data_IF_865313109866
#
_entry.id   IF_865313109866
#
_cell.length_a   1.000
_cell.length_b   1.000
_cell.length_c   1.000
_cell.angle_alpha   90.00
_cell.angle_beta   90.00
_cell.angle_gamma   90.00
#
_symmetry.space_group_name_H-M   'P 1'
#
loop_
_entity.id
_entity.type
_entity.pdbx_description
1 polymer ?
#
# COMPACT_ATOMS: atom_id res chain seq x y z
N UNK A 1 -29.81 -25.97 -36.86
CA UNK A 1 -30.19 -24.52 -36.46
C UNK A 1 -31.39 -24.37 -37.19
N UNK A 2 -32.15 -23.61 -36.72
CA UNK A 2 -33.49 -23.21 -37.66
C UNK A 2 -33.12 -21.97 -38.07
N UNK A 3 -33.90 -21.72 -40.02
CA UNK A 3 -33.81 -20.68 -40.65
C UNK A 3 -34.14 -19.94 -39.89
N UNK A 4 -33.79 -18.56 -39.85
CA UNK A 4 -34.53 -17.59 -39.82
C UNK A 4 -33.86 -16.31 -38.21
N UNK A 5 -33.33 -16.43 -37.57
CA UNK A 5 -32.92 -15.67 -36.64
C UNK A 5 -30.57 -15.63 -36.71
N UNK A 6 -31.13 -14.12 -37.59
CA UNK A 6 -30.49 -13.28 -37.71
C UNK A 6 -28.38 -13.34 -36.79
N UNK A 7 -28.14 -14.17 -38.26
CA UNK A 7 -26.28 -14.28 -38.55
C UNK A 7 -26.33 -12.87 -39.14
N UNK A 8 -25.52 -12.28 -38.27
CA UNK A 8 -24.82 -10.95 -38.76
C UNK A 8 -24.39 -11.03 -40.03
N UNK A 9 -24.16 -10.07 -41.30
CA UNK A 9 -23.49 -9.96 -42.29
C UNK A 9 -22.12 -10.31 -41.86
N UNK A 10 -21.22 -11.57 -42.36
CA UNK A 10 -19.58 -11.61 -42.35
C UNK A 10 -19.14 -11.21 -43.25
N UNK A 11 -17.83 -10.51 -42.91
CA UNK A 11 -17.13 -9.83 -44.08
C UNK A 11 -16.19 -10.68 -43.57
N UNK A 12 -15.39 -10.36 -44.54
CA UNK A 12 -13.95 -11.51 -44.43
C UNK A 12 -12.72 -10.69 -43.40
N UNK A 13 -12.98 -9.56 -42.99
CA UNK A 13 -11.94 -8.96 -42.32
C UNK A 13 -12.74 -8.94 -40.31
N UNK A 14 -14.14 -9.58 -40.01
CA UNK A 14 -14.90 -9.91 -39.11
C UNK A 14 -14.03 -10.39 -38.00
N UNK A 15 -13.39 -10.22 -37.03
CA UNK A 15 -13.24 -11.53 -35.59
C UNK A 15 -14.19 -11.60 -35.10
N UNK A 16 -15.08 -11.62 -34.87
CA UNK A 16 -16.68 -11.94 -34.41
C UNK A 16 -16.71 -13.45 -34.55
N UNK A 17 -16.59 -13.61 -33.12
CA UNK A 17 -16.54 -15.87 -33.43
C UNK A 17 -18.29 -15.60 -32.63
N UNK A 18 -18.66 -16.50 -33.28
CA UNK A 18 -20.01 -17.08 -33.01
C UNK A 18 -20.54 -18.46 -31.79
N UNK A 19 -20.15 -17.73 -30.82
CA UNK A 19 -20.34 -18.79 -30.20
C UNK A 19 -21.94 -19.59 -29.31
N UNK A 20 -21.70 -20.52 -29.47
CA UNK A 20 -22.73 -21.47 -29.57
C UNK A 20 -23.62 -20.99 -27.96
N UNK A 21 -25.11 -21.08 -28.02
CA UNK A 21 -26.02 -20.16 -27.14
C UNK A 21 -25.83 -21.41 -25.79
N UNK A 22 -24.53 -21.82 -24.85
CA UNK A 22 -24.74 -22.75 -23.70
C UNK A 22 -25.87 -21.69 -22.61
N UNK A 23 -26.98 -22.79 -22.28
CA UNK A 23 -27.60 -22.01 -21.39
C UNK A 23 -26.73 -21.75 -19.97
N UNK A 24 -27.72 -21.54 -18.86
CA UNK A 24 -27.12 -20.88 -17.79
C UNK A 24 -26.25 -21.73 -17.31
N UNK A 25 -25.34 -22.17 -18.03
CA UNK A 25 -23.95 -23.30 -17.01
C UNK A 25 -23.07 -22.96 -15.75
N UNK A 26 -23.13 -21.29 -15.99
CA UNK A 26 -22.47 -21.00 -15.23
C UNK A 26 -23.33 -21.16 -13.84
N UNK A 27 -24.37 -20.65 -13.20
CA UNK A 27 -25.29 -20.73 -12.70
C UNK A 27 -25.57 -22.17 -11.68
N UNK A 28 -25.89 -23.14 -12.88
CA UNK A 28 -25.55 -24.84 -12.97
C UNK A 28 -24.09 -25.13 -11.87
N UNK A 29 -22.86 -24.24 -12.44
CA UNK A 29 -21.77 -24.76 -11.91
C UNK A 29 -21.87 -24.31 -10.73
N UNK A 30 -22.07 -23.28 -10.00
CA UNK A 30 -21.89 -22.82 -8.50
C UNK A 30 -22.75 -22.55 -7.91
N UNK A 31 -24.36 -23.60 -8.20
CA UNK A 31 -24.63 -24.30 -7.73
C UNK A 31 -24.74 -25.62 -7.23
N UNK A 32 -24.13 -25.97 -8.23
CA UNK A 32 -23.34 -27.40 -7.63
C UNK A 32 -22.57 -27.60 -7.08
N UNK A 33 -21.49 -26.91 -6.36
CA UNK A 33 -20.35 -26.70 -5.98
C UNK A 33 -20.74 -25.95 -4.42
N UNK A 34 -21.62 -25.16 -4.14
CA UNK A 34 -21.87 -24.84 -2.98
C UNK A 34 -22.27 -26.09 -1.73
N UNK A 35 -21.18 -25.42 -0.95
CA UNK A 35 -21.12 -26.34 0.21
C UNK A 35 -20.04 -27.32 -0.18
N UNK A 36 -19.52 -27.90 -1.25
CA UNK A 36 -18.38 -28.80 -1.88
C UNK A 36 -16.77 -28.76 -0.91
N UNK A 37 -16.64 -27.12 -0.60
CA UNK A 37 -16.06 -26.33 -0.27
C UNK A 37 -16.08 -25.83 1.47
N UNK A 38 -16.05 -26.49 2.22
CA UNK A 38 -15.96 -26.50 3.83
C UNK A 38 -14.44 -25.69 3.73
N UNK A 39 -14.43 -24.81 3.82
CA UNK A 39 -13.48 -23.90 4.71
C UNK A 39 -13.05 -23.76 6.13
N UNK A 40 -12.74 -25.30 7.09
CA UNK A 40 -12.70 -25.09 8.45
C UNK A 40 -12.36 -24.08 9.11
N UNK A 41 -12.66 -23.50 10.24
CA UNK A 41 -12.84 -22.68 10.42
C UNK A 41 -11.34 -22.22 11.68
N UNK A 42 -10.30 -21.59 10.61
CA UNK A 42 -9.37 -20.73 11.23
C UNK A 42 -9.93 -19.74 9.88
N UNK A 43 -10.19 -18.31 10.93
CA UNK A 43 -10.12 -16.78 10.66
C UNK A 43 -8.58 -16.77 10.44
N UNK A 44 -7.98 -17.24 9.53
CA UNK A 44 -6.56 -16.38 8.26
C UNK A 44 -7.52 -15.35 8.17
N UNK A 45 -7.02 -14.50 8.23
CA UNK A 45 -7.40 -13.49 7.23
C UNK A 45 -6.08 -13.55 6.02
N UNK A 46 -7.32 -14.37 5.15
CA UNK A 46 -6.34 -14.88 3.73
C UNK A 46 -6.10 -14.40 2.52
N UNK A 47 -4.95 -13.57 2.78
CA UNK A 47 -4.26 -12.59 2.29
C UNK A 47 -3.84 -11.34 2.86
N UNK A 48 -4.14 -10.87 4.08
CA UNK A 48 -3.43 -9.62 4.83
C UNK A 48 -2.11 -10.57 5.42
N UNK A 49 -0.56 -9.38 4.68
CA UNK A 49 0.55 -10.29 5.47
C UNK A 49 0.43 -9.14 7.01
N UNK A 50 0.59 -10.26 7.62
CA UNK A 50 0.99 -9.68 9.50
C UNK A 50 1.75 -10.83 9.95
N UNK A 51 1.95 -10.88 11.22
CA UNK A 51 2.91 -11.41 11.92
C UNK A 51 2.36 -13.29 12.09
N UNK A 52 1.33 -13.17 11.84
CA UNK A 52 0.73 -14.87 11.93
C UNK A 52 1.03 -15.11 10.71
N UNK A 53 0.99 -14.70 9.42
CA UNK A 53 0.94 -15.53 8.49
C UNK A 53 2.14 -15.37 7.75
N UNK A 54 3.18 -14.24 7.95
CA UNK A 54 4.41 -14.35 7.49
C UNK A 54 5.12 -14.21 8.72
N UNK A 55 5.93 -15.20 9.55
CA UNK A 55 5.92 -15.55 10.59
C UNK A 55 7.83 -14.27 10.32
N UNK A 56 8.48 -14.94 9.27
CA UNK A 56 9.62 -14.30 9.25
C UNK A 56 9.72 -13.36 8.29
N UNK A 57 8.72 -12.51 7.97
CA UNK A 57 8.21 -11.44 7.15
C UNK A 57 9.09 -11.04 5.90
N UNK A 58 9.74 -11.98 4.96
CA UNK A 58 9.79 -12.10 3.88
C UNK A 58 8.89 -11.76 2.91
N UNK A 59 7.80 -12.00 3.05
CA UNK A 59 6.45 -11.35 2.08
C UNK A 59 6.89 -9.43 2.69
N UNK A 60 6.36 -9.36 3.75
CA UNK A 60 6.16 -7.78 4.31
C UNK A 60 7.75 -7.17 3.76
N UNK A 61 8.61 -7.85 4.08
CA UNK A 61 10.09 -7.21 3.62
C UNK A 61 9.94 -7.06 2.18
N UNK A 62 9.76 -7.65 1.63
CA UNK A 62 9.77 -7.96 -0.17
C UNK A 62 8.45 -6.79 -0.60
N UNK A 63 7.27 -6.95 -0.22
CA UNK A 63 6.72 -5.91 -0.15
C UNK A 63 6.70 -4.12 0.21
N UNK A 64 7.40 -3.75 1.22
CA UNK A 64 7.45 -3.05 1.72
C UNK A 64 9.24 -2.48 0.60
N UNK A 65 9.95 -3.29 0.38
CA UNK A 65 11.37 -2.79 -0.76
C UNK A 65 10.46 -2.53 -2.28
N UNK A 66 9.31 -3.25 -2.48
CA UNK A 66 9.30 -2.55 -4.15
C UNK A 66 8.39 -1.42 -3.64
N UNK A 67 7.45 -1.19 -2.65
CA UNK A 67 6.54 -0.18 -2.87
C UNK A 67 7.33 0.78 -2.28
N UNK A 68 8.18 0.86 -1.63
CA UNK A 68 8.97 1.92 -1.50
C UNK A 68 10.23 2.56 -2.86
N UNK A 69 10.49 1.59 -3.96
CA UNK A 69 11.04 1.62 -4.99
C UNK A 69 10.13 2.44 -6.07
N UNK A 70 9.15 1.79 -5.89
CA UNK A 70 7.91 2.25 -6.75
C UNK A 70 7.25 3.90 -6.48
N UNK A 71 7.64 4.10 -4.77
CA UNK A 71 7.37 5.52 -4.25
C UNK A 71 8.00 6.94 -4.81
N UNK A 72 9.55 6.03 -4.95
CA UNK A 72 10.50 7.04 -5.33
C UNK A 72 10.89 7.09 -7.28
N UNK A 73 10.58 6.46 -7.53
CA UNK A 73 10.13 6.25 -9.12
C UNK A 73 9.20 6.76 -9.63
N UNK A 74 7.99 7.39 -8.45
CA UNK A 74 7.15 8.46 -9.07
C UNK A 74 7.12 9.93 -8.78
N UNK A 75 6.48 11.06 -9.29
CA UNK A 75 6.51 12.36 -9.48
C UNK A 75 5.81 12.65 -7.65
N UNK A 76 7.56 13.47 -7.06
CA UNK A 76 7.03 13.55 -5.75
C UNK A 76 6.22 14.98 -5.87
N UNK A 77 6.36 15.88 -6.45
CA UNK A 77 4.98 16.68 -6.38
C UNK A 77 3.24 16.07 -6.56
N UNK A 78 3.29 15.19 -7.34
CA UNK A 78 2.31 14.29 -7.46
C UNK A 78 1.70 13.74 -5.95
N UNK A 79 2.51 12.90 -5.72
CA UNK A 79 2.66 12.72 -4.16
C UNK A 79 2.11 13.37 -3.14
N UNK A 80 3.03 14.46 -2.83
CA UNK A 80 2.65 15.42 -2.13
C UNK A 80 1.56 15.95 -2.13
N UNK A 81 1.10 16.76 -3.29
CA UNK A 81 -0.07 17.41 -3.52
C UNK A 81 -1.53 16.59 -3.02
N UNK A 82 -1.64 15.22 -3.42
CA UNK A 82 -2.60 14.01 -3.46
C UNK A 82 -2.44 13.76 -2.14
N UNK A 83 -1.91 13.47 -0.74
CA UNK A 83 -1.55 12.97 0.21
C UNK A 83 -2.31 14.84 1.35
N UNK A 84 -1.72 15.83 0.36
CA UNK A 84 -1.51 16.51 1.09
C UNK A 84 -3.34 17.12 1.00
N UNK A 85 -4.40 16.53 -0.05
CA UNK A 85 -5.03 16.86 -0.31
C UNK A 85 -5.81 16.23 0.89
N UNK A 86 -5.92 14.72 0.26
CA UNK A 86 -6.43 13.74 1.25
C UNK A 86 -6.34 13.58 2.97
N UNK A 87 -5.49 14.29 3.34
CA UNK A 87 -5.34 14.47 4.88
C UNK A 87 -5.28 15.74 5.15
N UNK A 88 -5.52 17.40 4.32
CA UNK A 88 -5.97 18.38 4.98
C UNK A 88 -4.62 18.95 5.37
N UNK A 89 -3.57 18.10 5.29
CA UNK A 89 -1.91 18.74 5.61
C UNK A 89 -1.51 19.51 4.71
N UNK A 90 -0.85 20.40 5.56
CA UNK A 90 0.01 21.30 4.62
C UNK A 90 1.24 20.34 3.75
N UNK A 91 1.22 20.89 2.29
CA UNK A 91 2.16 20.46 1.31
C UNK A 91 3.55 20.01 1.90
N UNK A 92 3.92 21.62 2.92
CA UNK A 92 5.51 21.82 3.16
C UNK A 92 5.47 20.70 4.27
N UNK A 93 4.92 19.87 4.79
CA UNK A 93 4.67 19.17 5.87
C UNK A 93 4.98 17.27 5.74
N UNK A 94 3.89 17.72 4.52
CA UNK A 94 4.11 16.83 3.23
C UNK A 94 5.45 16.15 3.26
N UNK A 95 6.29 16.99 2.20
CA UNK A 95 7.40 17.16 1.63
C UNK A 95 8.55 16.52 2.57
N UNK A 96 8.47 17.56 3.48
CA UNK A 96 9.35 16.87 4.88
C UNK A 96 9.25 15.66 5.26
N UNK A 97 8.21 15.22 5.22
CA UNK A 97 8.07 13.83 5.67
C UNK A 97 8.60 12.78 4.50
N UNK A 98 8.07 13.13 3.00
CA UNK A 98 8.69 12.21 1.85
C UNK A 98 10.23 12.23 1.67
N UNK A 99 10.75 13.43 2.20
CA UNK A 99 12.42 13.81 2.27
C UNK A 99 12.88 12.78 3.09
N UNK A 100 12.33 12.80 4.63
CA UNK A 100 12.67 11.93 5.42
C UNK A 100 12.69 10.42 5.32
N UNK A 101 11.70 9.88 4.78
CA UNK A 101 11.80 8.69 4.49
C UNK A 101 12.09 8.20 3.07
N UNK A 102 12.27 8.26 2.05
CA UNK A 102 12.50 8.29 0.80
C UNK A 102 13.84 8.90 0.43
N UNK A 103 14.22 10.31 0.60
CA UNK A 103 15.77 10.96 0.09
C UNK A 103 16.33 10.69 0.85
N UNK A 104 16.34 11.53 2.21
CA UNK A 104 17.25 11.62 2.99
C UNK A 104 18.15 10.50 3.24
N UNK A 105 19.26 10.34 3.66
CA UNK A 105 20.31 9.32 4.17
C UNK A 105 20.96 9.68 5.30
N UNK A 106 21.27 8.96 6.15
CA UNK A 106 21.31 9.21 7.39
C UNK A 106 23.26 8.47 7.62
N UNK A 107 23.97 8.86 8.51
CA UNK A 107 25.16 8.33 9.26
C UNK A 107 24.97 7.27 10.02
N UNK A 108 24.55 5.90 9.77
CA UNK A 108 24.50 5.01 10.89
C UNK A 108 25.19 4.13 10.61
N UNK A 109 25.87 3.51 11.87
CA UNK A 109 26.62 2.54 12.30
C UNK A 109 27.24 1.99 10.95
N UNK A 110 26.42 1.49 10.19
CA UNK A 110 26.91 0.71 8.95
C UNK A 110 27.37 1.37 7.46
N UNK A 111 27.27 3.06 8.03
CA UNK A 111 27.76 3.82 6.56
C UNK A 111 26.26 5.00 6.42
N UNK A 112 27.09 5.47 5.42
CA UNK A 112 25.85 6.57 4.91
C UNK A 112 24.93 5.72 3.99
N UNK A 113 23.90 5.33 4.63
CA UNK A 113 22.56 4.54 4.18
C UNK A 113 21.02 5.76 4.61
N UNK A 114 20.40 4.86 3.53
CA UNK A 114 18.72 5.43 3.57
C UNK A 114 18.46 4.66 4.47
N UNK A 115 17.03 4.84 5.15
CA UNK A 115 16.34 3.89 5.92
C UNK A 115 15.98 2.37 5.29
N UNK A 116 16.04 1.90 6.09
CA UNK A 116 14.93 0.11 5.78
C UNK A 116 13.80 0.90 5.25
N UNK A 117 13.18 -0.07 4.21
CA UNK A 117 11.60 -0.09 4.19
C UNK A 117 11.02 -0.77 4.82
N UNK A 118 9.95 0.06 5.83
CA UNK A 118 9.00 -0.65 6.85
C UNK A 118 7.53 -0.94 5.95
N UNK A 119 6.96 -2.22 6.11
CA UNK A 119 5.92 -2.69 5.86
C UNK A 119 4.93 -1.48 6.12
N UNK A 120 4.69 -1.82 7.76
CA UNK A 120 3.36 -0.77 8.26
C UNK A 120 3.39 0.69 7.41
N UNK A 121 4.61 0.90 7.26
CA UNK A 121 5.17 2.90 6.77
C UNK A 121 4.39 2.53 5.57
N UNK A 122 4.95 1.89 4.28
CA UNK A 122 4.33 1.26 3.34
C UNK A 122 2.97 1.46 3.03
N UNK A 123 2.31 0.63 4.12
CA UNK A 123 0.75 1.01 4.51
C UNK A 123 0.32 2.11 4.42
N UNK A 124 0.94 2.31 5.37
CA UNK A 124 0.12 3.86 5.82
C UNK A 124 0.18 4.93 4.77
N UNK A 125 1.62 4.35 3.77
CA UNK A 125 1.58 5.64 2.62
C UNK A 125 0.99 5.31 1.78
N UNK A 126 0.37 4.24 1.71
CA UNK A 126 -0.50 3.72 0.49
C UNK A 126 -1.56 4.43 0.82
N UNK A 127 -2.48 4.10 1.85
CA UNK A 127 -3.66 4.55 2.51
C UNK A 127 -3.79 6.12 2.35
N UNK A 128 -2.94 6.92 2.41
CA UNK A 128 -2.64 8.38 2.53
C UNK A 128 -2.35 9.19 1.13
N UNK A 129 -2.23 7.82 0.17
CA UNK A 129 -1.76 8.32 -1.61
C UNK A 129 -3.11 8.15 -2.14
N UNK A 130 -3.89 6.80 -1.81
CA UNK A 130 -5.24 7.04 -2.41
C UNK A 130 -6.55 7.53 -1.98
N UNK A 131 -6.44 7.73 -0.08
CA UNK A 131 -7.68 8.98 0.45
C UNK A 131 -8.06 8.15 0.76
N UNK A 132 -8.15 6.43 1.12
CA UNK A 132 -9.52 5.57 1.31
C UNK A 132 -8.71 5.18 2.31
N UNK A 133 -9.54 4.65 3.70
CA UNK A 133 -9.56 3.89 5.01
C UNK A 133 -8.29 4.31 5.87
N UNK A 134 -7.98 5.92 5.43
CA UNK A 134 -6.95 6.47 6.54
C UNK A 134 -7.18 6.31 7.92
N UNK A 135 -6.14 5.83 8.44
CA UNK A 135 -6.22 5.29 9.99
C UNK A 135 -5.70 6.18 10.39
N UNK A 136 -5.74 6.43 11.97
CA UNK A 136 -5.16 7.37 12.73
C UNK A 136 -3.37 7.16 12.95
N UNK A 137 -3.19 5.63 12.87
CA UNK A 137 -1.72 5.41 12.67
C UNK A 137 -1.10 6.22 11.72
N UNK A 138 -1.70 6.42 10.70
CA UNK A 138 -1.05 6.87 9.31
C UNK A 138 -0.97 8.34 9.43
N UNK A 139 -1.44 9.47 10.33
CA UNK A 139 -1.47 10.53 10.55
C UNK A 139 -0.50 10.71 11.89
N UNK A 140 -0.06 9.48 12.65
CA UNK A 140 0.53 9.85 13.54
C UNK A 140 2.29 9.69 13.03
N UNK A 141 2.31 8.45 11.98
CA UNK A 141 3.46 8.75 11.32
C UNK A 141 3.75 9.68 10.85
N UNK A 142 3.18 10.46 10.05
CA UNK A 142 3.43 12.18 9.34
C UNK A 142 3.85 12.99 10.61
N UNK A 143 3.00 12.78 11.23
CA UNK A 143 3.55 13.96 12.30
C UNK A 143 4.68 13.67 13.23
N UNK A 144 4.63 12.11 13.07
CA UNK A 144 6.31 11.39 13.71
C UNK A 144 7.70 11.65 12.78
N UNK A 145 7.60 11.43 11.39
CA UNK A 145 8.61 11.42 10.77
C UNK A 145 8.62 13.18 10.37
N UNK A 146 7.76 13.78 9.99
CA UNK A 146 7.80 15.37 10.56
C UNK A 146 8.43 16.20 11.36
N UNK A 147 8.45 15.72 12.49
CA UNK A 147 9.04 16.05 13.37
C UNK A 147 10.63 15.71 13.69
N UNK A 148 10.92 14.26 13.27
CA UNK A 148 11.79 13.90 13.58
C UNK A 148 12.38 14.71 12.43
N UNK A 149 11.96 14.84 11.25
CA UNK A 149 13.13 15.81 10.16
C UNK A 149 13.15 17.06 10.53
N UNK A 150 12.49 17.66 11.67
CA UNK A 150 12.33 18.90 11.91
C UNK A 150 13.41 19.15 12.94
N UNK A 151 13.47 18.25 13.84
CA UNK A 151 14.65 18.35 14.85
C UNK A 151 16.23 17.78 14.64
N UNK A 152 15.89 17.10 13.85
CA UNK A 152 17.39 17.02 12.84
C UNK A 152 17.88 18.18 12.26
N UNK A 153 17.24 18.89 11.42
CA UNK A 153 17.17 19.73 10.71
C UNK A 153 17.66 21.15 11.49
N UNK A 154 16.80 21.51 12.31
CA UNK A 154 16.74 22.74 13.04
C UNK A 154 18.17 23.18 14.12
N UNK A 155 17.62 21.86 14.88
CA UNK A 155 18.63 21.69 16.08
C UNK A 155 20.01 20.84 16.03
N UNK A 156 19.99 20.14 14.82
CA UNK A 156 21.54 19.23 14.31
C UNK A 156 21.43 18.31 15.26
N UNK A 157 20.34 17.79 15.90
CA UNK A 157 20.64 16.66 16.94
C UNK A 157 20.58 15.09 15.95
N UNK A 158 21.35 14.34 16.71
CA UNK A 158 21.30 13.16 16.04
C UNK A 158 20.23 11.99 15.66
N UNK A 159 20.25 11.16 14.59
CA UNK A 159 18.76 10.65 14.52
C UNK A 159 18.42 9.60 15.76
N UNK A 160 18.94 9.44 16.70
CA UNK A 160 18.34 8.41 17.90
C UNK A 160 18.22 9.26 18.63
N UNK A 161 18.25 10.67 19.10
CA UNK A 161 17.84 11.59 20.26
C UNK A 161 16.86 12.52 19.62
N UNK A 162 16.85 12.60 18.29
CA UNK A 162 15.47 12.90 17.54
C UNK A 162 14.64 12.41 17.91
N UNK A 163 14.63 10.61 17.34
CA UNK A 163 13.36 9.64 17.23
C UNK A 163 12.97 9.75 18.80
N UNK A 164 14.13 9.89 19.45
CA UNK A 164 13.36 9.46 21.73
C UNK A 164 12.60 10.18 21.50
N UNK A 165 13.06 11.46 21.23
CA UNK A 165 11.91 13.39 20.97
C UNK A 165 10.78 12.86 20.69
N UNK A 166 11.00 12.62 19.74
CA UNK A 166 9.62 12.10 18.53
C UNK A 166 9.03 11.46 19.01
N UNK A 167 9.35 9.89 19.49
CA UNK A 167 8.71 8.56 20.09
C UNK A 167 7.61 9.01 21.52
N UNK A 168 8.64 10.03 22.43
CA UNK A 168 7.68 10.46 23.13
C UNK A 168 5.98 11.11 23.20
N UNK A 169 6.13 12.21 22.46
CA UNK A 169 5.34 12.46 21.54
C UNK A 169 4.38 12.09 20.81
N UNK A 170 4.86 11.29 19.61
CA UNK A 170 3.72 10.68 18.64
C UNK A 170 4.45 9.03 18.58
N UNK A 171 4.19 8.57 19.39
CA UNK A 171 4.71 7.12 19.43
C UNK A 171 4.15 6.08 17.98
N UNK A 172 4.57 6.38 17.28
CA UNK A 172 4.29 5.30 15.99
C UNK A 172 4.23 3.49 16.47
N UNK A 173 5.06 3.24 16.90
CA UNK A 173 5.46 1.79 17.27
C UNK A 173 4.18 1.14 17.84
N UNK A 174 3.79 1.67 18.91
CA UNK A 174 2.72 1.24 19.72
C UNK A 174 1.47 0.89 19.01
N UNK A 175 1.21 1.81 18.10
CA UNK A 175 -0.27 1.35 16.95
C UNK A 175 0.10 0.39 16.08
N UNK A 176 1.35 -0.40 15.89
CA UNK A 176 1.29 -1.26 15.08
C UNK A 176 1.45 -2.21 16.10
N UNK A 177 0.57 -3.60 15.02
CA UNK A 177 -0.05 -5.31 15.32
C UNK A 177 0.25 -6.26 14.73
#
# INVERSE_FOLDING_TARGET
>A
MIPGVNAPPMHPWCRSTTVSHVGNWRDKFFKEREGKYQVEGSFIESGALNNKSDEYGIKRNRHAQIYYNSVRNRDKQIEISKIAKNTNINKNTIQRVYEHIFENKYLLESGFKQFDPDFYMAQSWQRLREGKNIKKMDIIMLKHEALEHYLMNKYNLNYIEAHKLTEIKYNYSILIN
#
